data_IF_173294446099
#
_entry.id   IF_173294446099
#
_cell.length_a   1.000
_cell.length_b   1.000
_cell.length_c   1.000
_cell.angle_alpha   90.00
_cell.angle_beta   90.00
_cell.angle_gamma   90.00
#
_symmetry.space_group_name_H-M   'P 1'
#
loop_
_entity.id
_entity.type
_entity.pdbx_description
1 polymer ?
#
# COMPACT_ATOMS: atom_id res chain seq x y z
N UNK A 1 -7.23 -38.71 10.69
CA UNK A 1 -8.93 -39.07 9.80
C UNK A 1 -9.77 -38.19 10.22
N UNK A 2 -9.85 -37.32 9.10
CA UNK A 2 -10.83 -36.39 8.74
C UNK A 2 -12.55 -36.95 9.27
N UNK A 3 -13.57 -36.74 10.00
CA UNK A 3 -14.63 -36.69 10.26
C UNK A 3 -15.15 -36.50 8.74
N UNK A 4 -16.02 -37.58 8.52
CA UNK A 4 -16.66 -37.64 7.22
C UNK A 4 -17.75 -36.63 7.46
N UNK A 5 -17.62 -35.37 6.39
CA UNK A 5 -18.74 -34.30 6.54
C UNK A 5 -20.06 -35.47 5.91
N UNK A 6 -21.11 -34.94 5.86
CA UNK A 6 -22.14 -35.20 5.59
C UNK A 6 -23.03 -33.97 4.72
N UNK A 7 -22.87 -33.79 3.11
CA UNK A 7 -23.69 -32.82 2.72
C UNK A 7 -24.88 -33.32 2.85
N UNK A 8 -25.77 -32.11 2.58
CA UNK A 8 -27.26 -32.80 2.41
C UNK A 8 -27.49 -32.98 0.74
N UNK A 9 -28.28 -33.97 0.90
CA UNK A 9 -29.05 -34.70 -0.26
C UNK A 9 -30.01 -34.10 -0.85
N UNK A 10 -30.30 -34.41 -2.25
CA UNK A 10 -31.51 -33.44 -3.03
C UNK A 10 -32.19 -32.36 -2.91
N UNK A 11 -30.96 -31.03 -2.33
CA UNK A 11 -31.10 -29.60 -2.41
C UNK A 11 -30.90 -28.96 -3.62
N UNK A 12 -31.72 -28.51 -4.33
CA UNK A 12 -31.51 -27.96 -5.67
C UNK A 12 -31.02 -26.41 -5.75
N UNK A 13 -30.10 -26.36 -6.19
CA UNK A 13 -29.62 -24.77 -6.40
C UNK A 13 -30.82 -23.98 -6.80
N UNK A 14 -30.28 -22.84 -6.81
CA UNK A 14 -31.42 -21.42 -6.98
C UNK A 14 -31.57 -21.11 -8.76
N UNK A 15 -32.09 -21.38 -9.50
CA UNK A 15 -32.08 -21.05 -11.01
C UNK A 15 -32.11 -19.64 -11.45
N UNK A 16 -31.50 -18.71 -11.85
CA UNK A 16 -31.74 -17.08 -12.13
C UNK A 16 -32.19 -17.98 -13.61
N UNK A 17 -33.05 -16.78 -13.66
CA UNK A 17 -34.10 -16.64 -14.43
C UNK A 17 -33.59 -15.83 -15.98
N UNK A 18 -33.49 -16.52 -17.34
CA UNK A 18 -32.86 -16.44 -18.80
C UNK A 18 -33.72 -15.05 -19.28
N UNK A 19 -33.15 -13.69 -19.39
CA UNK A 19 -33.55 -12.70 -19.63
C UNK A 19 -32.72 -12.04 -20.89
N UNK A 20 -32.66 -12.29 -22.14
CA UNK A 20 -32.33 -12.28 -23.31
C UNK A 20 -31.79 -10.58 -23.42
N UNK A 21 -30.61 -10.28 -22.69
CA UNK A 21 -30.43 -8.87 -23.36
C UNK A 21 -28.76 -8.86 -24.57
N UNK A 22 -29.63 -8.33 -25.63
CA UNK A 22 -28.44 -8.24 -26.61
C UNK A 22 -27.27 -6.80 -26.47
N UNK A 23 -26.09 -7.56 -26.54
CA UNK A 23 -25.18 -6.75 -26.19
C UNK A 23 -24.35 -6.56 -28.01
N UNK A 24 -23.98 -5.52 -28.23
CA UNK A 24 -23.63 -5.24 -29.91
C UNK A 24 -22.73 -4.58 -29.85
N UNK A 25 -21.47 -4.25 -30.35
CA UNK A 25 -20.20 -4.02 -30.66
C UNK A 25 -19.55 -4.71 -31.52
N UNK A 26 -19.33 -3.58 -32.45
CA UNK A 26 -18.05 -4.17 -33.43
C UNK A 26 -18.86 -4.67 -34.87
N UNK A 27 -20.28 -4.95 -34.77
CA UNK A 27 -21.46 -5.93 -35.64
C UNK A 27 -21.09 -6.76 -35.16
N UNK A 28 -20.37 -7.11 -34.01
CA UNK A 28 -20.73 -8.64 -33.35
C UNK A 28 -21.99 -8.55 -32.59
N UNK A 29 -23.03 -9.28 -32.72
CA UNK A 29 -24.16 -9.47 -31.57
C UNK A 29 -23.79 -10.55 -30.56
N UNK A 30 -23.88 -10.48 -28.76
CA UNK A 30 -24.09 -11.39 -27.96
C UNK A 30 -24.88 -11.31 -26.93
N UNK A 31 -25.62 -12.44 -27.02
CA UNK A 31 -26.76 -12.48 -25.82
C UNK A 31 -26.24 -12.76 -24.44
N UNK A 32 -26.37 -11.80 -23.76
CA UNK A 32 -26.31 -12.00 -21.56
C UNK A 32 -27.64 -12.02 -21.86
N UNK A 33 -27.91 -13.75 -21.18
CA UNK A 33 -29.42 -13.92 -20.50
C UNK A 33 -29.14 -13.61 -18.90
N UNK A 34 -28.46 -13.07 -18.54
CA UNK A 34 -28.20 -13.07 -17.08
C UNK A 34 -27.60 -11.65 -16.66
N UNK A 35 -27.59 -10.43 -17.65
CA UNK A 35 -27.29 -8.98 -17.92
C UNK A 35 -27.70 -8.25 -16.84
N UNK A 36 -29.18 -8.76 -16.86
CA UNK A 36 -30.09 -8.53 -15.45
C UNK A 36 -30.07 -8.37 -13.82
N UNK A 37 -28.73 -8.68 -13.56
CA UNK A 37 -28.39 -8.97 -12.12
C UNK A 37 -27.22 -8.09 -11.99
N UNK A 38 -26.66 -7.39 -12.93
CA UNK A 38 -26.54 -6.14 -12.94
C UNK A 38 -26.77 -5.22 -12.29
N UNK A 39 -28.25 -5.17 -12.04
CA UNK A 39 -29.41 -4.20 -11.50
C UNK A 39 -28.76 -4.03 -10.09
N UNK A 40 -28.09 -3.39 -8.86
CA UNK A 40 -28.15 -3.63 -7.59
C UNK A 40 -29.35 -3.48 -6.47
N UNK A 41 -30.22 -2.43 -7.31
CA UNK A 41 -31.03 -2.21 -6.37
C UNK A 41 -32.55 -2.70 -6.60
N UNK A 42 -32.65 -4.00 -7.48
CA UNK A 42 -33.95 -4.30 -8.37
C UNK A 42 -34.09 -5.44 -7.03
N UNK A 43 -35.45 -5.82 -6.86
CA UNK A 43 -35.95 -6.68 -5.64
C UNK A 43 -35.66 -8.38 -6.62
N UNK A 44 -35.66 -8.64 -7.73
CA UNK A 44 -35.51 -9.69 -7.88
C UNK A 44 -34.30 -10.12 -8.30
N UNK A 45 -33.03 -8.91 -8.74
CA UNK A 45 -31.66 -9.37 -7.72
C UNK A 45 -31.53 -9.59 -6.64
N UNK A 46 -32.23 -9.12 -5.75
CA UNK A 46 -31.62 -9.21 -4.25
C UNK A 46 -32.26 -10.42 -3.76
N UNK A 47 -33.62 -11.01 -4.36
CA UNK A 47 -34.01 -12.60 -4.00
C UNK A 47 -33.30 -13.44 -4.46
N UNK A 48 -32.69 -13.55 -5.63
CA UNK A 48 -31.86 -14.58 -6.29
C UNK A 48 -30.54 -14.56 -5.46
N UNK A 49 -29.94 -13.73 -4.88
CA UNK A 49 -29.02 -13.16 -4.11
C UNK A 49 -29.37 -14.10 -2.67
N UNK A 50 -30.83 -13.85 -1.62
CA UNK A 50 -31.26 -14.43 -0.84
C UNK A 50 -31.43 -16.06 -1.06
N UNK A 51 -31.93 -16.50 -2.27
CA UNK A 51 -31.46 -17.43 -2.10
C UNK A 51 -30.63 -18.42 -2.29
N UNK A 52 -29.51 -18.05 -2.70
CA UNK A 52 -28.20 -18.62 -3.07
C UNK A 52 -27.44 -18.29 -1.87
N UNK A 53 -27.37 -17.43 -1.36
CA UNK A 53 -27.04 -17.35 0.37
C UNK A 53 -27.95 -18.69 1.06
N UNK A 54 -28.99 -18.93 1.21
CA UNK A 54 -29.99 -19.77 1.54
C UNK A 54 -29.19 -21.32 1.51
N UNK A 55 -28.78 -21.53 0.12
CA UNK A 55 -28.24 -22.05 -0.65
C UNK A 55 -26.81 -22.80 0.27
N UNK A 56 -26.08 -21.87 0.03
CA UNK A 56 -24.77 -22.15 0.31
C UNK A 56 -25.13 -22.21 1.88
N UNK A 57 -26.01 -21.96 3.01
CA UNK A 57 -25.87 -22.23 3.94
C UNK A 57 -26.74 -23.37 4.39
N UNK A 58 -27.53 -23.88 3.80
CA UNK A 58 -28.22 -25.50 3.91
C UNK A 58 -26.29 -26.33 3.62
N UNK A 59 -25.86 -26.55 1.90
CA UNK A 59 -24.76 -27.07 1.96
C UNK A 59 -23.90 -27.27 2.40
N UNK A 60 -23.63 -26.08 3.34
CA UNK A 60 -22.64 -25.77 4.39
C UNK A 60 -22.69 -26.15 5.95
N UNK A 61 -23.75 -26.74 6.00
CA UNK A 61 -24.61 -26.73 7.42
C UNK A 61 -23.78 -28.05 8.18
N UNK A 62 -23.17 -28.99 7.22
CA UNK A 62 -22.81 -29.84 7.53
C UNK A 62 -20.86 -29.78 8.38
N UNK A 63 -20.63 -28.49 8.15
CA UNK A 63 -19.07 -27.93 8.14
C UNK A 63 -19.46 -26.88 9.25
N UNK A 64 -20.21 -26.77 9.93
CA UNK A 64 -19.98 -24.88 11.29
C UNK A 64 -19.45 -25.94 12.41
N UNK A 65 -18.97 -26.96 12.51
CA UNK A 65 -18.23 -27.38 13.66
C UNK A 65 -16.98 -27.13 13.22
N UNK A 66 -16.68 -27.77 11.76
CA UNK A 66 -15.02 -27.41 11.47
C UNK A 66 -14.65 -25.57 10.79
N UNK A 67 -15.47 -25.33 10.75
CA UNK A 67 -15.67 -23.59 10.43
C UNK A 67 -15.20 -22.78 12.16
N UNK A 68 -16.07 -23.19 12.74
CA UNK A 68 -15.64 -22.98 14.29
C UNK A 68 -14.64 -22.97 14.71
N UNK A 69 -14.12 -24.64 14.39
CA UNK A 69 -12.41 -24.58 14.94
C UNK A 69 -11.51 -23.40 14.02
N UNK A 70 -11.95 -23.72 12.82
CA UNK A 70 -10.85 -23.31 11.80
C UNK A 70 -11.05 -21.49 12.20
N UNK A 71 -12.37 -21.25 12.92
CA UNK A 71 -12.52 -19.31 13.40
C UNK A 71 -11.22 -19.02 14.25
N UNK A 72 -12.08 -20.13 15.40
CA UNK A 72 -10.76 -20.23 16.99
C UNK A 72 -9.48 -20.05 16.66
N UNK A 73 -8.95 -21.44 15.81
CA UNK A 73 -7.87 -21.57 15.75
C UNK A 73 -7.00 -20.03 15.34
N UNK A 74 -7.61 -19.55 13.95
CA UNK A 74 -6.79 -18.74 12.85
C UNK A 74 -7.02 -17.10 14.46
N UNK A 75 -8.43 -16.71 15.14
CA UNK A 75 -7.92 -15.99 16.33
C UNK A 75 -7.62 -16.09 17.46
N UNK A 76 -6.99 -17.77 17.50
CA UNK A 76 -6.12 -17.83 18.73
C UNK A 76 -4.50 -17.17 18.08
N UNK A 77 -3.90 -17.50 17.06
CA UNK A 77 -2.62 -17.11 16.08
C UNK A 77 -2.59 -15.57 16.15
N UNK A 78 -3.78 -14.46 16.86
CA UNK A 78 -3.59 -13.29 16.43
C UNK A 78 -3.42 -12.79 18.16
N UNK A 79 -1.90 -11.89 18.40
CA UNK A 79 -2.08 -11.29 19.55
C UNK A 79 -3.04 -9.90 19.31
N UNK A 80 -3.95 -9.40 19.79
CA UNK A 80 -4.68 -8.49 20.57
C UNK A 80 -4.07 -7.27 20.79
N UNK A 81 -3.74 -7.41 21.96
CA UNK A 81 -2.57 -6.06 22.28
C UNK A 81 -1.30 -6.18 21.32
N UNK A 82 -1.00 -5.46 20.42
CA UNK A 82 0.01 -5.85 19.50
C UNK A 82 0.15 -3.78 19.95
N UNK A 83 1.47 -3.19 18.72
CA UNK A 83 2.40 -1.85 18.30
C UNK A 83 3.07 -2.28 17.51
N UNK A 84 2.95 -1.41 16.50
CA UNK A 84 4.17 -1.03 15.39
C UNK A 84 5.20 -0.68 15.33
N UNK A 85 6.75 -1.31 15.39
CA UNK A 85 7.78 -0.82 15.32
C UNK A 85 7.58 0.60 15.36
N UNK A 86 8.42 1.93 16.40
CA UNK A 86 8.22 2.98 16.17
C UNK A 86 8.73 3.75 15.30
N UNK A 87 9.03 4.90 14.41
CA UNK A 87 10.34 5.36 13.36
C UNK A 87 10.11 6.96 13.79
N UNK A 88 11.35 7.57 13.30
CA UNK A 88 11.59 8.20 14.08
C UNK A 88 11.54 9.53 12.65
N UNK A 89 10.66 10.42 12.74
CA UNK A 89 10.79 11.60 12.16
C UNK A 89 10.83 13.00 12.89
N UNK A 90 11.28 14.08 12.45
CA UNK A 90 11.09 15.67 12.29
C UNK A 90 10.92 15.75 14.41
N UNK A 91 12.20 14.95 15.27
CA UNK A 91 11.82 15.17 16.37
C UNK A 91 11.19 13.72 17.20
N UNK A 92 10.58 12.84 16.46
CA UNK A 92 9.17 12.38 16.97
C UNK A 92 9.32 11.10 16.84
N UNK A 93 9.20 9.64 17.54
CA UNK A 93 8.71 8.76 17.51
C UNK A 93 7.38 8.31 17.04
N UNK A 94 6.53 7.87 16.21
CA UNK A 94 5.75 7.73 15.57
C UNK A 94 5.62 6.01 15.48
N UNK A 95 4.28 5.93 15.85
CA UNK A 95 3.78 4.29 16.06
C UNK A 95 2.11 4.02 16.56
N UNK A 96 1.48 2.63 16.08
CA UNK A 96 0.13 2.49 16.14
C UNK A 96 0.11 1.49 17.43
N UNK A 97 -0.90 0.94 18.34
CA UNK A 97 -0.84 0.24 19.15
C UNK A 97 -2.50 -0.18 18.87
N UNK A 98 -2.65 -1.51 19.23
CA UNK A 98 -4.09 -2.27 19.23
C UNK A 98 -4.25 -2.38 21.11
N UNK A 99 -5.44 -2.32 21.55
CA UNK A 99 -5.53 -2.60 22.82
C UNK A 99 -6.62 -3.74 22.94
N UNK A 100 -6.25 -4.59 23.94
CA UNK A 100 -7.33 -5.83 24.18
C UNK A 100 -9.04 -5.44 23.87
N UNK A 101 -9.47 -6.08 23.19
CA UNK A 101 -11.00 -6.21 22.89
C UNK A 101 -11.19 -5.26 22.27
N UNK A 102 -10.09 -4.07 21.45
CA UNK A 102 -10.75 -2.88 20.50
C UNK A 102 -10.40 -3.20 19.47
N UNK A 103 -10.97 -2.60 18.33
CA UNK A 103 -10.91 -2.96 16.73
C UNK A 103 -9.93 -2.00 16.30
N UNK A 104 -9.58 -1.27 16.92
CA UNK A 104 -9.27 -0.14 15.96
C UNK A 104 -7.63 0.45 16.48
N UNK A 105 -7.03 0.85 15.72
CA UNK A 105 -5.65 1.59 16.09
C UNK A 105 -5.87 2.82 17.06
N UNK A 106 -4.47 2.95 18.28
CA UNK A 106 -4.69 4.42 18.26
C UNK A 106 -3.05 4.58 17.94
N UNK A 107 -3.19 6.04 16.83
CA UNK A 107 -1.83 6.58 16.35
C UNK A 107 -1.48 7.22 17.77
N UNK A 108 -0.14 7.31 18.01
CA UNK A 108 0.61 7.84 18.68
C UNK A 108 2.09 8.13 18.41
N UNK A 109 2.54 9.09 19.53
CA UNK A 109 3.47 9.61 18.98
C UNK A 109 4.53 9.97 20.43
N UNK A 110 5.89 9.81 20.22
CA UNK A 110 6.78 10.62 21.26
C UNK A 110 7.87 11.11 21.15
N UNK A 111 7.41 12.24 21.87
CA UNK A 111 8.89 13.26 21.34
C UNK A 111 10.27 13.14 21.77
N UNK A 112 11.20 13.13 21.06
CA UNK A 112 12.98 12.83 20.99
C UNK A 112 13.09 11.34 21.39
N UNK A 113 12.46 10.66 22.50
CA UNK A 113 13.10 9.68 22.72
C UNK A 113 11.77 8.90 23.42
N UNK A 114 11.94 7.14 23.08
CA UNK A 114 10.91 6.21 23.26
C UNK A 114 10.79 6.05 24.58
N UNK A 115 11.53 6.93 25.61
CA UNK A 115 11.03 6.89 27.30
C UNK A 115 10.10 8.32 27.46
N UNK A 116 10.02 8.78 26.68
CA UNK A 116 9.37 10.37 27.00
C UNK A 116 7.66 9.55 26.85
N UNK A 117 6.77 10.50 27.37
CA UNK A 117 5.23 10.18 27.85
C UNK A 117 4.80 10.36 26.18
N UNK A 118 4.01 9.04 25.93
CA UNK A 118 2.96 9.03 24.86
C UNK A 118 1.87 10.63 24.69
N UNK A 119 2.03 10.70 23.62
CA UNK A 119 1.27 11.72 22.39
C UNK A 119 -0.02 10.87 21.96
N UNK A 120 -1.12 11.09 22.24
CA UNK A 120 -1.82 10.52 21.31
C UNK A 120 -2.74 11.36 20.24
N UNK A 121 -2.21 10.77 19.09
CA UNK A 121 -2.81 11.92 17.84
C UNK A 121 -4.33 11.46 17.73
N UNK A 122 -4.58 10.34 17.02
CA UNK A 122 -5.72 10.20 16.79
C UNK A 122 -6.60 8.38 17.36
N UNK A 123 -7.37 8.53 18.09
CA UNK A 123 -8.43 7.30 19.26
C UNK A 123 -9.13 6.68 18.00
N UNK A 124 -8.94 6.13 17.29
CA UNK A 124 -9.97 5.50 16.37
C UNK A 124 -11.15 4.85 17.33
N UNK A 125 -10.96 4.38 18.27
CA UNK A 125 -11.88 3.65 19.19
C UNK A 125 -13.28 4.53 19.74
N UNK A 126 -12.61 5.95 19.68
CA UNK A 126 -13.37 6.98 20.03
C UNK A 126 -13.89 7.72 19.25
N UNK A 127 -13.09 7.75 17.88
CA UNK A 127 -13.67 8.21 16.59
C UNK A 127 -15.06 7.81 16.16
N UNK A 128 -14.70 5.94 16.13
CA UNK A 128 -16.05 5.24 15.74
C UNK A 128 -17.41 5.23 16.06
N UNK A 129 -17.59 5.69 17.46
CA UNK A 129 -18.49 5.59 18.28
C UNK A 129 -19.58 6.33 17.64
N UNK A 130 -21.00 5.29 17.91
CA UNK A 130 -22.04 5.67 16.87
C UNK A 130 -22.07 5.22 15.44
N UNK A 131 -20.96 4.87 14.53
CA UNK A 131 -20.59 4.78 13.53
C UNK A 131 -20.71 2.69 13.05
N UNK A 132 -21.78 2.44 12.16
CA UNK A 132 -21.63 1.29 11.64
C UNK A 132 -20.41 0.46 10.89
N UNK A 133 -19.82 1.61 10.58
CA UNK A 133 -18.39 1.49 9.82
C UNK A 133 -17.39 2.57 9.89
N UNK A 134 -16.50 2.61 10.13
CA UNK A 134 -15.28 4.05 10.53
C UNK A 134 -13.88 3.30 9.85
N UNK A 135 -13.56 4.07 8.89
CA UNK A 135 -11.83 3.74 8.92
C UNK A 135 -11.06 5.31 8.37
N UNK A 136 -10.28 5.37 9.16
CA UNK A 136 -9.13 6.88 9.12
C UNK A 136 -8.54 5.80 7.81
N UNK A 137 -8.18 6.11 7.00
CA UNK A 137 -7.12 6.17 6.16
C UNK A 137 -6.04 6.38 5.63
N UNK A 138 -5.70 7.74 5.90
CA UNK A 138 -4.01 8.41 6.31
C UNK A 138 -4.61 9.69 7.43
N UNK A 139 -3.12 9.83 7.74
CA UNK A 139 -2.98 11.34 8.51
C UNK A 139 -1.55 12.02 8.10
N UNK A 140 -1.27 12.75 8.06
CA UNK A 140 -0.23 13.97 7.83
C UNK A 140 -0.22 14.92 8.99
N UNK A 141 1.20 14.85 9.50
CA UNK A 141 1.36 15.94 10.58
C UNK A 141 2.01 17.08 9.91
N UNK A 142 1.90 18.34 10.27
CA UNK A 142 2.61 19.52 10.22
C UNK A 142 4.53 19.34 10.13
N UNK A 143 4.88 20.54 9.48
CA UNK A 143 6.44 20.26 9.64
C UNK A 143 6.64 21.04 11.53
N UNK A 144 5.95 22.45 11.69
CA UNK A 144 5.83 22.65 12.61
C UNK A 144 5.74 21.65 14.23
N UNK A 145 5.03 20.09 13.94
CA UNK A 145 4.21 19.10 14.91
C UNK A 145 3.23 19.43 15.53
N UNK A 146 2.61 21.01 15.33
CA UNK A 146 1.37 21.37 15.80
C UNK A 146 0.18 20.58 15.27
N UNK A 147 -0.02 20.77 13.76
CA UNK A 147 -0.83 20.16 13.41
C UNK A 147 -1.27 18.96 12.61
N UNK A 148 -2.70 17.97 12.62
CA UNK A 148 -2.43 16.84 12.18
C UNK A 148 -3.75 17.14 10.92
N UNK A 149 -3.08 16.69 9.72
CA UNK A 149 -4.33 16.02 9.03
C UNK A 149 -4.65 14.75 8.54
N UNK A 150 -6.26 14.27 8.66
CA UNK A 150 -6.03 13.14 8.56
C UNK A 150 -7.53 12.63 7.80
N UNK A 151 -8.06 11.81 7.07
CA UNK A 151 -8.86 11.62 6.48
C UNK A 151 -9.59 10.02 7.26
N UNK A 152 -11.26 10.38 7.04
CA UNK A 152 -11.80 9.24 7.35
C UNK A 152 -12.85 9.17 6.83
N UNK A 153 -13.51 7.80 6.45
CA UNK A 153 -14.36 7.49 5.53
C UNK A 153 -15.37 6.67 6.71
N UNK A 154 -16.75 7.38 6.66
CA UNK A 154 -17.85 6.32 7.95
C UNK A 154 -18.95 5.95 7.24
N UNK A 155 -18.79 5.40 5.99
CA UNK A 155 -19.95 4.50 4.99
C UNK A 155 -19.49 3.78 4.39
N UNK A 156 -17.74 3.54 3.85
CA UNK A 156 -17.05 2.54 3.13
C UNK A 156 -17.62 2.66 1.74
N UNK A 157 -17.19 4.35 1.26
CA UNK A 157 -17.53 4.44 -0.14
C UNK A 157 -16.58 5.05 -0.36
N UNK A 158 -14.84 5.01 0.10
CA UNK A 158 -14.00 5.53 -0.09
C UNK A 158 -13.95 7.16 -0.73
N UNK A 159 -15.02 7.51 0.00
CA UNK A 159 -14.83 9.09 -0.11
C UNK A 159 -15.08 9.66 1.04
N UNK A 160 -13.58 10.35 1.10
CA UNK A 160 -13.37 10.59 2.39
C UNK A 160 -13.40 11.75 3.18
N UNK A 161 -13.76 12.72 4.51
CA UNK A 161 -13.82 13.23 4.76
C UNK A 161 -12.61 13.84 5.40
N UNK A 162 -12.01 14.54 4.63
CA UNK A 162 -10.52 15.35 5.32
C UNK A 162 -10.38 16.80 6.18
N UNK A 163 -9.86 16.16 7.49
CA UNK A 163 -10.29 17.38 8.49
C UNK A 163 -8.93 17.45 9.19
N UNK A 164 -9.09 18.84 10.20
CA UNK A 164 -7.43 18.76 10.75
C UNK A 164 -7.47 19.05 12.01
N UNK A 165 -6.70 18.51 13.01
CA UNK A 165 -6.23 18.65 14.65
C UNK A 165 -5.36 19.23 15.07
N UNK A 166 -5.56 20.35 16.24
CA UNK A 166 -4.78 21.21 16.46
C UNK A 166 -3.77 20.19 17.87
N UNK A 167 -3.20 19.71 17.68
CA UNK A 167 -2.14 18.54 18.57
C UNK A 167 -1.74 19.92 20.01
N UNK A 168 -1.80 20.56 19.99
CA UNK A 168 -1.44 21.50 21.36
C UNK A 168 -2.91 21.36 22.26
N UNK A 169 -3.79 22.14 21.21
CA UNK A 169 -5.16 21.34 22.42
C UNK A 169 -5.75 20.42 21.84
N UNK A 170 -5.63 19.49 21.86
CA UNK A 170 -6.52 18.41 20.96
C UNK A 170 -7.85 18.73 20.44
N UNK A 171 -8.11 19.99 20.11
CA UNK A 171 -9.31 20.00 19.21
C UNK A 171 -9.48 20.42 17.62
N UNK A 172 -10.25 19.64 16.71
CA UNK A 172 -10.43 19.43 15.51
C UNK A 172 -10.54 20.99 15.20
N UNK A 173 -10.26 21.30 14.08
CA UNK A 173 -10.31 22.50 13.58
C UNK A 173 -12.08 22.80 12.75
N UNK A 174 -13.04 23.62 12.86
CA UNK A 174 -14.00 23.51 12.09
C UNK A 174 -14.61 22.82 10.81
N UNK A 175 -13.79 23.49 9.79
CA UNK A 175 -13.50 22.78 8.48
C UNK A 175 -13.70 21.58 7.77
N UNK A 176 -14.38 20.95 7.93
CA UNK A 176 -14.43 19.48 7.31
C UNK A 176 -14.34 19.28 5.40
N UNK A 177 -13.50 18.77 4.79
CA UNK A 177 -13.62 18.94 3.63
C UNK A 177 -13.95 17.35 2.65
N UNK A 178 -15.16 17.39 2.31
CA UNK A 178 -15.93 15.76 1.73
C UNK A 178 -15.61 15.58 0.29
N UNK A 179 -14.98 14.31 0.22
CA UNK A 179 -14.94 13.67 -1.04
C UNK A 179 -13.60 13.97 -1.44
N UNK A 180 -12.70 13.86 -0.47
CA UNK A 180 -11.30 13.49 -0.77
C UNK A 180 -10.58 12.16 -0.98
N UNK A 181 -9.65 12.38 -1.66
CA UNK A 181 -8.73 11.28 -1.02
C UNK A 181 -7.94 10.70 -0.21
N UNK A 182 -8.19 9.02 -0.08
CA UNK A 182 -7.62 8.53 1.49
C UNK A 182 -6.40 8.98 1.70
N UNK A 183 -5.29 8.66 1.02
CA UNK A 183 -3.92 8.66 1.43
C UNK A 183 -3.15 9.50 0.76
N UNK A 184 -3.90 10.87 -0.23
CA UNK A 184 -2.66 11.59 -0.83
C UNK A 184 -2.74 12.85 0.12
N UNK A 185 -1.94 13.07 1.06
CA UNK A 185 -2.20 14.24 1.47
C UNK A 185 -0.62 15.17 1.43
N UNK A 186 -0.74 16.54 1.56
CA UNK A 186 0.42 17.16 0.69
C UNK A 186 0.39 18.70 2.03
N UNK A 187 1.32 18.87 2.81
CA UNK A 187 1.64 20.22 3.98
C UNK A 187 2.98 20.84 2.64
N UNK A 188 2.16 21.76 2.76
CA UNK A 188 3.24 23.17 2.44
C UNK A 188 4.13 23.17 3.44
N UNK A 189 4.97 23.44 3.11
CA UNK A 189 6.25 24.23 4.34
C UNK A 189 5.70 25.38 5.59
N UNK A 190 4.74 26.23 4.94
CA UNK A 190 4.17 27.09 5.92
C UNK A 190 3.20 26.68 6.75
N UNK A 191 2.94 25.50 6.76
CA UNK A 191 1.96 25.11 8.02
C UNK A 191 0.53 25.53 7.92
N UNK A 192 0.41 25.92 6.72
CA UNK A 192 -1.32 26.97 6.76
C UNK A 192 -1.33 26.15 5.81
N UNK A 193 -0.71 25.81 4.74
CA UNK A 193 -1.52 25.45 2.81
C UNK A 193 -1.16 24.07 2.95
N UNK A 194 -2.46 23.75 2.59
CA UNK A 194 -2.51 22.04 2.47
C UNK A 194 -3.18 21.62 1.23
N UNK A 195 -3.14 20.74 0.74
CA UNK A 195 -3.01 20.19 -0.76
C UNK A 195 -3.78 18.80 -0.97
N UNK A 196 -4.90 19.06 -1.49
CA UNK A 196 -5.26 17.73 -1.22
C UNK A 196 -6.29 17.10 -2.88
N UNK A 197 -6.78 16.21 -3.07
CA UNK A 197 -7.16 15.18 -4.54
C UNK A 197 -8.62 15.60 -4.22
N UNK A 198 -9.70 15.81 -4.95
CA UNK A 198 -10.91 15.75 -4.78
C UNK A 198 -11.66 14.90 -5.98
N UNK A 199 -12.04 13.66 -5.08
CA UNK A 199 -12.65 12.65 -5.92
C UNK A 199 -14.43 12.61 -7.13
N UNK A 200 -14.82 12.52 -8.16
CA UNK A 200 -15.38 12.41 -8.88
C UNK A 200 -17.00 11.48 -8.07
N UNK A 201 -17.68 11.55 -7.26
CA UNK A 201 -18.77 11.08 -6.86
C UNK A 201 -19.63 9.71 -7.07
N UNK A 202 -19.24 9.42 -8.63
CA UNK A 202 -19.79 8.50 -9.25
C UNK A 202 -19.08 7.76 -10.20
N UNK A 203 -17.88 8.22 -10.41
CA UNK A 203 -16.79 6.89 -11.34
C UNK A 203 -15.62 6.86 -10.04
N UNK A 204 -15.84 7.89 -8.59
CA UNK A 204 -14.79 7.48 -7.88
C UNK A 204 -13.09 7.88 -7.85
N UNK A 205 -13.20 8.67 -9.12
CA UNK A 205 -11.73 9.05 -9.60
C UNK A 205 -11.51 10.01 -8.83
N UNK A 206 -9.99 10.22 -8.38
CA UNK A 206 -9.43 11.69 -7.65
C UNK A 206 -9.25 12.16 -9.70
N UNK A 207 -9.81 13.75 -9.45
CA UNK A 207 -9.33 14.22 -10.70
C UNK A 207 -9.17 15.55 -10.54
N UNK A 208 -9.27 15.97 -9.25
CA UNK A 208 -8.99 17.71 -9.19
C UNK A 208 -7.74 18.05 -8.22
N UNK A 209 -6.90 18.30 -7.89
CA UNK A 209 -6.26 18.89 -6.57
C UNK A 209 -6.40 19.98 -6.33
N UNK A 210 -6.59 20.33 -5.57
CA UNK A 210 -6.89 21.75 -4.53
C UNK A 210 -5.86 22.13 -3.33
N UNK A 211 -6.28 23.55 -3.37
CA UNK A 211 -5.28 24.02 -2.09
C UNK A 211 -6.12 24.90 -1.51
N UNK A 212 -6.48 24.11 -0.06
CA UNK A 212 -6.92 24.67 1.32
C UNK A 212 -6.24 25.75 2.32
N UNK A 213 -6.67 26.62 2.53
CA UNK A 213 -6.03 27.27 3.67
C UNK A 213 -6.50 27.15 4.87
N UNK A 214 -5.81 27.02 5.96
CA UNK A 214 -6.59 26.23 7.35
C UNK A 214 -7.09 27.14 8.25
N UNK A 215 -7.87 26.79 8.99
CA UNK A 215 -9.07 27.74 9.24
C UNK A 215 -9.70 28.65 8.59
N UNK A 216 -10.12 28.38 7.07
CA UNK A 216 -11.05 29.08 5.94
C UNK A 216 -11.87 27.76 5.27
N UNK A 217 -13.19 28.79 5.37
CA UNK A 217 -14.57 28.06 4.56
C UNK A 217 -14.02 27.10 3.36
N UNK A 218 -13.87 26.02 3.17
CA UNK A 218 -13.77 25.01 2.02
C UNK A 218 -14.11 25.72 0.95
N UNK A 219 -15.15 26.81 0.57
CA UNK A 219 -15.59 27.10 -0.48
C UNK A 219 -14.72 28.41 -1.02
N UNK A 220 -13.29 28.07 -0.61
CA UNK A 220 -12.19 29.45 -0.86
C UNK A 220 -11.36 28.67 -1.30
N UNK A 221 -11.44 27.49 -0.93
CA UNK A 221 -10.45 26.48 -1.55
C UNK A 221 -10.23 26.76 -3.21
N UNK A 222 -8.19 26.84 -3.81
CA UNK A 222 -8.32 26.98 -4.70
C UNK A 222 -7.44 25.64 -5.68
N UNK A 223 -8.94 25.62 -6.68
CA UNK A 223 -8.09 24.92 -7.61
C UNK A 223 -6.91 24.94 -8.28
N UNK A 224 -6.03 23.93 -8.24
CA UNK A 224 -4.64 24.32 -8.84
C UNK A 224 -4.03 23.39 -10.01
N UNK A 225 -5.32 22.36 -10.21
CA UNK A 225 -4.63 21.30 -11.20
C UNK A 225 -6.33 20.56 -11.47
N UNK A 226 -6.57 20.22 -12.85
CA UNK A 226 -7.55 19.11 -13.22
C UNK A 226 -6.83 18.05 -14.27
N UNK A 227 -6.86 17.11 -13.60
CA UNK A 227 -6.79 16.15 -14.83
C UNK A 227 -8.11 15.86 -15.96
N UNK A 228 -8.01 15.72 -17.02
CA UNK A 228 -9.08 16.05 -18.26
C UNK A 228 -9.12 14.90 -18.75
N UNK A 229 -8.02 13.41 -18.75
CA UNK A 229 -8.54 11.62 -19.69
C UNK A 229 -8.37 11.27 -18.00
N UNK A 230 -9.63 10.72 -17.93
CA UNK A 230 -10.11 9.90 -16.99
C UNK A 230 -9.63 8.57 -16.63
N UNK A 231 -8.66 8.40 -17.86
CA UNK A 231 -7.56 7.33 -17.33
C UNK A 231 -6.32 7.17 -16.54
N UNK A 232 -6.24 8.72 -16.40
CA UNK A 232 -4.85 9.05 -15.21
C UNK A 232 -5.60 9.25 -13.73
N UNK A 233 -5.25 8.47 -13.03
CA UNK A 233 -5.01 8.19 -11.59
C UNK A 233 -4.24 9.47 -11.03
N UNK A 234 -4.70 10.33 -10.18
CA UNK A 234 -3.80 11.25 -9.76
C UNK A 234 -3.39 10.82 -8.09
N UNK A 235 -1.85 10.66 -7.94
CA UNK A 235 -1.73 10.83 -6.71
C UNK A 235 -0.75 11.99 -5.98
N UNK A 236 -0.64 12.08 -4.80
CA UNK A 236 0.17 14.27 -4.36
C UNK A 236 1.06 13.13 -3.02
N UNK A 237 2.37 13.63 -2.86
CA UNK A 237 3.57 13.43 -1.87
C UNK A 237 3.84 14.48 -1.80
N UNK A 238 4.63 14.53 -0.50
CA UNK A 238 6.00 15.29 -0.12
C UNK A 238 6.89 14.60 -0.32
N UNK A 239 7.74 14.92 -1.23
CA UNK A 239 9.15 14.64 -1.83
C UNK A 239 10.02 14.76 -0.20
N UNK A 240 10.92 13.28 0.23
CA UNK A 240 11.63 13.42 1.36
C UNK A 240 12.44 14.19 1.64
N UNK A 241 13.23 15.00 0.79
CA UNK A 241 13.70 15.97 1.24
C UNK A 241 12.72 17.45 1.81
N UNK A 242 11.73 17.00 1.92
CA UNK A 242 10.87 18.64 1.76
C UNK A 242 10.19 19.66 1.19
N UNK A 243 11.58 19.65 -0.30
CA UNK A 243 11.46 21.13 -0.83
C UNK A 243 10.48 20.95 -2.24
N UNK A 244 9.93 19.90 -2.51
CA UNK A 244 8.81 19.78 -3.74
C UNK A 244 7.60 18.95 -2.73
N UNK A 245 6.22 19.98 -3.42
CA UNK A 245 5.28 18.95 -3.54
C UNK A 245 4.91 18.16 -4.78
N UNK A 246 4.79 17.05 -4.86
CA UNK A 246 4.69 16.01 -6.09
C UNK A 246 3.24 15.88 -6.29
N UNK A 247 2.66 15.99 -7.89
CA UNK A 247 1.33 15.47 -7.86
C UNK A 247 1.76 14.51 -9.11
N UNK A 248 1.48 13.32 -9.07
CA UNK A 248 1.82 12.68 -9.94
C UNK A 248 0.48 11.69 -11.02
N UNK A 249 0.29 11.79 -12.46
CA UNK A 249 -0.99 11.79 -12.81
C UNK A 249 0.22 10.44 -13.64
N UNK A 250 -0.84 9.02 -13.51
CA UNK A 250 -0.52 7.80 -14.26
C UNK A 250 -1.83 7.10 -14.96
N UNK A 251 -1.35 6.28 -15.98
CA UNK A 251 -2.16 5.15 -16.26
C UNK A 251 -1.34 4.28 -15.47
N UNK A 252 -1.62 3.24 -14.95
CA UNK A 252 -0.86 1.93 -14.83
C UNK A 252 -0.67 1.28 -15.63
N UNK A 253 0.95 0.94 -15.67
CA UNK A 253 1.71 0.73 -16.37
C UNK A 253 2.12 0.84 -17.76
N UNK A 254 1.13 2.05 -18.03
CA UNK A 254 1.33 2.45 -19.61
C UNK A 254 1.79 3.82 -19.50
N UNK A 255 1.57 4.87 -18.50
CA UNK A 255 2.03 5.92 -18.58
C UNK A 255 2.53 6.95 -17.11
N UNK A 256 2.94 7.88 -17.12
CA UNK A 256 3.49 8.54 -15.44
C UNK A 256 4.30 10.00 -16.00
N UNK A 257 2.89 10.93 -15.72
CA UNK A 257 3.71 12.35 -15.17
C UNK A 257 3.60 13.11 -14.01
N UNK A 258 5.27 13.65 -13.59
CA UNK A 258 5.04 14.76 -12.47
C UNK A 258 5.13 15.77 -12.62
N UNK A 259 4.36 16.28 -11.73
CA UNK A 259 4.15 17.71 -11.75
C UNK A 259 4.86 18.10 -10.28
N UNK A 260 5.19 19.38 -10.10
CA UNK A 260 6.03 19.83 -9.19
C UNK A 260 6.01 21.21 -8.29
N UNK A 261 5.42 21.32 -7.19
CA UNK A 261 5.77 22.55 -6.61
C UNK A 261 6.38 22.60 -5.81
N UNK A 262 7.21 23.79 -5.30
CA UNK A 262 8.25 24.26 -4.03
C UNK A 262 6.99 24.40 -3.31
N UNK A 263 7.19 23.52 -1.96
CA UNK A 263 6.44 23.24 -0.83
C UNK A 263 6.45 24.68 -0.13
N UNK A 264 8.01 25.27 -0.10
CA UNK A 264 7.90 26.39 0.20
C UNK A 264 7.50 27.92 -0.30
N UNK A 265 6.59 27.71 -1.52
CA UNK A 265 5.83 28.67 -2.28
C UNK A 265 5.10 27.95 -3.08
N UNK A 266 3.30 27.69 -1.79
CA UNK A 266 1.96 27.46 -2.36
C UNK A 266 1.46 28.16 -3.04
N UNK A 267 1.80 29.36 -3.45
CA UNK A 267 1.25 30.24 -4.28
C UNK A 267 1.92 29.78 -5.87
N UNK A 268 2.79 29.65 -5.84
CA UNK A 268 3.12 28.80 -6.96
C UNK A 268 2.61 27.94 -7.88
N UNK A 269 2.61 27.70 -9.10
CA UNK A 269 2.13 26.77 -10.07
C UNK A 269 2.76 25.55 -10.12
N UNK A 270 1.94 24.21 -10.49
CA UNK A 270 2.93 22.98 -10.69
C UNK A 270 3.37 23.03 -12.04
N UNK A 271 4.69 23.02 -12.07
CA UNK A 271 5.71 22.79 -13.38
C UNK A 271 6.00 21.12 -13.50
N UNK A 272 5.71 20.93 -14.42
CA UNK A 272 5.89 19.67 -15.41
C UNK A 272 7.30 19.12 -15.30
N UNK A 273 7.76 18.01 -14.59
CA UNK A 273 8.75 17.87 -14.52
C UNK A 273 9.40 17.08 -15.86
N UNK A 274 8.33 15.85 -16.46
CA UNK A 274 8.85 16.00 -17.87
C UNK A 274 7.23 15.08 -18.23
N UNK A 275 7.15 15.81 -19.38
CA UNK A 275 5.95 15.76 -20.39
C UNK A 275 5.56 14.38 -20.49
N UNK A 276 4.41 13.88 -19.99
CA UNK A 276 3.78 12.25 -20.28
C UNK A 276 4.43 11.97 -21.89
N UNK A 277 4.65 10.00 -21.63
CA UNK A 277 5.15 9.99 -22.93
C UNK A 277 4.21 8.42 -23.08
N UNK A 278 3.55 7.86 -23.82
CA UNK A 278 2.79 6.43 -23.74
C UNK A 278 3.89 5.70 -23.89
N UNK A 279 3.84 4.46 -22.84
CA UNK A 279 5.13 3.11 -22.68
C UNK A 279 5.84 4.22 -21.86
N UNK A 280 6.09 4.95 -21.37
CA UNK A 280 7.10 5.71 -20.46
C UNK A 280 6.59 5.75 -18.91
N UNK A 281 6.97 4.64 -18.07
CA UNK A 281 7.13 4.49 -16.39
C UNK A 281 8.16 5.69 -16.06
N UNK A 282 8.30 6.21 -14.92
CA UNK A 282 8.81 6.50 -14.11
C UNK A 282 8.67 7.26 -12.67
N UNK A 283 9.43 7.04 -11.67
CA UNK A 283 9.76 7.45 -10.47
C UNK A 283 10.56 8.73 -9.86
N UNK A 284 10.43 9.23 -8.95
CA UNK A 284 11.59 10.22 -9.19
C UNK A 284 11.89 10.36 -7.26
N UNK A 285 13.16 10.74 -6.67
CA UNK A 285 13.71 10.66 -6.19
C UNK A 285 14.17 12.18 -5.64
N UNK A 286 14.08 13.31 -4.65
CA UNK A 286 14.88 14.52 -5.27
C UNK A 286 15.92 14.45 -3.65
N UNK A 287 17.27 14.30 -3.87
CA UNK A 287 18.34 14.90 -2.86
C UNK A 287 19.03 15.65 -3.18
N UNK A 288 19.29 16.66 -2.81
CA UNK A 288 20.25 17.89 -2.64
C UNK A 288 19.94 18.72 -3.78
N UNK A 289 20.58 18.95 -4.93
CA UNK A 289 20.26 19.33 -6.03
C UNK A 289 19.84 18.44 -6.99
N UNK A 290 19.78 17.49 -7.06
CA UNK A 290 19.12 16.33 -8.14
C UNK A 290 18.24 15.59 -8.10
N UNK A 291 17.31 15.13 -8.76
CA UNK A 291 16.36 14.09 -9.24
C UNK A 291 17.42 12.87 -9.26
N UNK A 292 16.96 11.83 -8.16
CA UNK A 292 17.22 10.32 -8.95
C UNK A 292 15.89 9.55 -9.84
N UNK A 293 15.98 9.13 -10.95
CA UNK A 293 14.95 9.01 -11.75
C UNK A 293 14.78 7.30 -12.09
N UNK A 294 14.07 6.61 -11.62
CA UNK A 294 13.53 4.84 -11.98
C UNK A 294 12.74 4.91 -12.94
N UNK A 295 13.42 4.43 -14.27
CA UNK A 295 12.33 4.71 -15.25
C UNK A 295 12.82 3.31 -16.33
N UNK A 296 11.50 2.84 -17.05
CA UNK A 296 11.53 2.38 -18.42
C UNK A 296 11.82 2.37 -19.67
N UNK A 297 12.59 4.38 -19.46
CA UNK A 297 12.50 4.68 -21.01
C UNK A 297 14.19 3.45 -21.38
N UNK A 298 13.71 3.21 -22.86
CA UNK A 298 14.37 2.43 -23.31
C UNK A 298 15.43 1.10 -22.45
N UNK A 299 14.30 0.69 -21.60
CA UNK A 299 14.49 -0.28 -20.23
C UNK A 299 13.77 -1.29 -19.82
N UNK A 300 13.00 -2.21 -20.47
CA UNK A 300 12.38 -2.59 -19.66
C UNK A 300 12.01 -3.20 -18.31
N UNK A 301 13.32 -3.35 -17.88
CA UNK A 301 13.52 -4.31 -16.70
C UNK A 301 14.04 -2.67 -15.39
N UNK A 302 13.38 -1.56 -16.04
CA UNK A 302 14.30 -0.68 -15.48
C UNK A 302 15.41 -0.18 -15.27
N UNK A 303 16.11 0.82 -15.40
CA UNK A 303 17.36 1.47 -15.25
C UNK A 303 17.26 2.77 -13.90
N UNK A 304 18.25 3.11 -13.27
CA UNK A 304 18.25 4.42 -12.73
C UNK A 304 19.08 5.21 -13.53
N UNK A 305 18.47 6.54 -13.40
CA UNK A 305 19.00 7.61 -13.77
C UNK A 305 19.04 9.02 -12.98
N UNK A 306 19.93 10.29 -13.26
CA UNK A 306 19.71 11.39 -12.67
C UNK A 306 20.05 12.84 -13.56
N UNK A 307 19.02 13.12 -12.95
CA UNK A 307 19.22 14.71 -13.85
C UNK A 307 19.45 15.86 -12.73
N UNK A 308 20.24 17.28 -12.94
CA UNK A 308 19.80 18.27 -12.06
C UNK A 308 18.44 18.81 -11.99
N UNK A 309 18.22 19.46 -10.95
CA UNK A 309 16.97 20.36 -10.47
C UNK A 309 16.46 21.28 -11.42
N UNK A 310 17.67 21.92 -11.94
CA UNK A 310 17.33 23.26 -12.77
C UNK A 310 17.41 22.29 -14.04
N UNK A 311 17.43 20.96 -14.49
CA UNK A 311 17.09 20.86 -16.20
C UNK A 311 17.07 19.08 -15.87
N UNK A 312 15.33 18.98 -15.77
CA UNK A 312 14.59 17.99 -15.64
C UNK A 312 13.86 17.49 -16.91
N UNK A 313 14.58 18.14 -17.94
CA UNK A 313 14.20 16.96 -19.77
C UNK A 313 14.96 16.02 -19.51
N UNK A 314 14.56 14.85 -20.17
CA UNK A 314 14.89 13.84 -20.51
C UNK A 314 16.31 13.27 -21.29
N UNK A 315 16.29 14.43 -21.60
CA UNK A 315 17.47 14.81 -22.65
C UNK A 315 18.85 14.91 -21.76
N UNK A 316 18.87 15.41 -20.78
CA UNK A 316 19.28 16.18 -19.47
C UNK A 316 19.99 14.51 -18.46
N UNK A 317 18.94 13.70 -18.58
CA UNK A 317 19.09 12.16 -17.77
C UNK A 317 20.64 11.24 -17.97
N UNK A 318 21.56 11.55 -16.84
CA UNK A 318 22.13 10.51 -16.78
C UNK A 318 22.68 8.94 -16.44
N UNK A 319 22.74 8.20 -16.42
CA UNK A 319 22.65 6.89 -16.20
C UNK A 319 23.49 6.53 -14.88
N UNK A 320 22.76 5.74 -13.64
CA UNK A 320 23.53 6.04 -12.68
C UNK A 320 24.02 4.06 -12.39
N UNK A 321 22.37 3.42 -12.78
CA UNK A 321 22.62 2.11 -12.81
C UNK A 321 22.17 2.19 -14.50
N UNK A 322 22.45 1.20 -15.21
CA UNK A 322 22.17 0.48 -16.40
C UNK A 322 21.36 -0.75 -15.77
N UNK A 323 20.32 -0.93 -16.85
CA UNK A 323 19.37 -1.59 -17.34
C UNK A 323 19.79 -2.87 -17.14
N UNK A 324 19.51 -4.77 -16.03
CA UNK A 324 19.98 -5.43 -16.78
C UNK A 324 18.94 -6.34 -16.85
N UNK A 325 19.08 -7.29 -17.69
CA UNK A 325 17.92 -7.82 -18.17
C UNK A 325 17.28 -9.21 -17.46
N UNK A 326 18.35 -9.44 -16.33
CA UNK A 326 17.59 -10.36 -15.36
C UNK A 326 17.29 -9.82 -13.83
N UNK A 327 17.37 -8.49 -13.94
CA UNK A 327 16.83 -8.03 -12.35
C UNK A 327 16.46 -7.09 -12.79
N UNK A 328 14.80 -6.77 -12.41
CA UNK A 328 13.68 -5.76 -12.41
C UNK A 328 14.11 -4.70 -11.46
N UNK A 329 14.16 -3.52 -11.29
CA UNK A 329 14.09 -2.24 -10.74
C UNK A 329 12.77 -1.45 -9.96
N UNK A 330 12.56 -2.16 -8.73
CA UNK A 330 11.06 -1.92 -8.41
C UNK A 330 11.09 -1.01 -7.70
N UNK A 331 11.81 -0.12 -6.69
CA UNK A 331 11.78 1.37 -6.28
C UNK A 331 13.37 1.63 -5.69
N UNK A 332 13.31 3.00 -5.63
CA UNK A 332 14.54 3.03 -4.56
C UNK A 332 14.05 4.45 -3.40
N UNK A 333 15.08 4.01 -2.64
CA UNK A 333 15.15 5.02 -1.64
C UNK A 333 16.48 5.46 -0.90
N UNK A 334 16.72 7.09 -1.06
CA UNK A 334 17.67 7.90 -0.76
C UNK A 334 17.82 8.17 0.76
N UNK A 335 19.19 7.84 1.06
CA UNK A 335 20.22 8.29 2.57
C UNK A 335 20.82 9.62 1.83
N UNK A 336 21.14 10.13 3.19
CA UNK A 336 22.89 11.55 2.47
C UNK A 336 23.60 10.37 2.55
N UNK A 337 24.27 9.67 2.63
CA UNK A 337 25.22 8.79 1.97
C UNK A 337 24.77 7.85 1.37
N UNK A 338 23.87 6.85 0.96
CA UNK A 338 23.26 5.93 0.30
C UNK A 338 22.14 5.75 -0.45
N UNK A 339 22.44 5.43 -1.61
CA UNK A 339 20.71 4.95 -2.33
C UNK A 339 20.32 3.45 -2.35
N UNK A 340 19.39 3.06 -1.58
CA UNK A 340 18.96 1.68 -1.44
C UNK A 340 18.04 1.83 -2.74
N UNK A 341 18.37 0.12 -3.18
CA UNK A 341 17.21 -0.16 -4.40
C UNK A 341 16.61 -1.49 -4.31
N UNK A 342 15.20 -1.75 -3.91
CA UNK A 342 14.66 -2.86 -3.80
C UNK A 342 14.19 -3.32 -5.68
N UNK A 343 14.96 -4.53 -5.78
CA UNK A 343 14.91 -4.93 -6.90
C UNK A 343 14.44 -6.49 -6.53
N UNK A 344 14.13 -7.10 -7.95
CA UNK A 344 13.52 -8.56 -8.13
C UNK A 344 14.58 -8.79 -8.90
N UNK A 345 15.18 -10.43 -8.71
CA UNK A 345 16.09 -11.37 -9.17
C UNK A 345 15.73 -12.80 -9.39
N UNK A 346 15.31 -13.39 -10.30
CA UNK A 346 14.99 -14.52 -10.29
C UNK A 346 13.64 -15.19 -9.32
N UNK A 347 12.97 -14.07 -9.49
CA UNK A 347 11.59 -13.64 -9.07
C UNK A 347 12.04 -14.13 -7.41
N UNK A 348 12.77 -13.32 -7.03
CA UNK A 348 12.95 -13.22 -5.57
C UNK A 348 13.36 -11.48 -4.99
N UNK A 349 12.18 -10.71 -4.33
CA UNK A 349 12.95 -9.62 -4.01
C UNK A 349 14.49 -9.05 -3.21
N UNK A 350 14.75 -8.51 -3.59
CA UNK A 350 16.44 -8.23 -2.96
C UNK A 350 16.55 -6.79 -2.48
N UNK A 351 17.46 -6.41 -1.60
CA UNK A 351 17.46 -4.95 -1.19
C UNK A 351 19.08 -4.83 -1.97
N UNK A 352 19.64 -3.90 -2.65
CA UNK A 352 20.66 -3.65 -3.11
C UNK A 352 20.95 -2.61 -2.51
N UNK A 353 22.16 -2.14 -2.26
CA UNK A 353 22.63 -0.86 -1.41
C UNK A 353 24.27 -0.35 -2.16
N UNK A 354 23.77 1.21 -2.65
CA UNK A 354 25.23 1.92 -3.27
C UNK A 354 25.21 2.73 -2.46
N UNK A 355 26.51 2.68 -2.05
CA UNK A 355 27.54 3.90 -1.06
C UNK A 355 27.31 5.32 -1.90
N UNK A 356 27.02 6.44 -2.01
CA UNK A 356 27.52 7.33 -3.08
C UNK A 356 28.62 8.03 -3.39
N UNK A 357 29.31 7.99 -2.24
CA UNK A 357 30.86 8.84 -2.51
C UNK A 357 32.23 7.18 -3.21
N UNK A 358 31.80 6.42 -3.13
CA UNK A 358 33.09 5.16 -3.62
C UNK A 358 31.71 4.19 -4.91
N UNK A 359 30.73 4.36 -4.75
CA UNK A 359 29.60 3.59 -5.78
C UNK A 359 29.75 2.24 -5.50
N UNK A 360 30.14 1.85 -4.66
CA UNK A 360 30.14 0.51 -3.44
C UNK A 360 28.72 0.13 -3.41
N UNK A 361 28.51 -1.05 -4.26
CA UNK A 361 27.62 -2.04 -3.90
C UNK A 361 27.64 -3.03 -3.06
N UNK A 362 26.49 -3.48 -2.48
CA UNK A 362 26.48 -4.41 -1.49
C UNK A 362 25.20 -4.61 -1.71
N UNK A 363 24.58 -5.89 -1.19
CA UNK A 363 23.14 -6.85 -1.15
C UNK A 363 23.38 -7.13 0.73
N UNK A 364 21.73 -7.00 0.99
CA UNK A 364 21.10 -7.15 1.82
C UNK A 364 21.26 -8.86 1.88
N UNK A 365 21.55 -9.65 2.64
CA UNK A 365 21.88 -11.61 2.44
C UNK A 365 20.22 -11.64 3.18
N UNK A 366 19.60 -13.02 2.77
CA UNK A 366 18.58 -13.41 3.05
C UNK A 366 19.19 -15.41 3.07
N UNK A 367 18.62 -15.89 3.76
CA UNK A 367 19.35 -17.67 4.11
C UNK A 367 18.20 -18.31 3.50
N UNK A 368 16.79 -18.08 3.73
CA UNK A 368 15.57 -19.11 2.45
C UNK A 368 15.53 -18.59 1.47
N UNK A 369 15.41 -20.17 1.05
CA UNK A 369 15.00 -20.23 -0.37
C UNK A 369 13.84 -19.47 -1.32
N UNK A 370 12.84 -19.25 -0.44
CA UNK A 370 11.85 -19.09 -0.59
C UNK A 370 11.18 -17.22 0.34
N UNK A 371 11.54 -16.19 0.41
CA UNK A 371 11.13 -15.15 1.35
C UNK A 371 9.88 -13.89 0.02
N UNK A 372 10.48 -13.00 1.18
CA UNK A 372 9.42 -11.75 0.07
C UNK A 372 10.23 -10.20 1.60
N UNK A 373 10.79 -9.69 1.08
CA UNK A 373 11.75 -8.31 1.33
C UNK A 373 11.26 -6.91 0.84
N UNK A 374 10.89 -6.18 1.68
CA UNK A 374 10.35 -4.77 0.77
C UNK A 374 10.81 -3.84 1.67
N UNK A 375 11.32 -2.25 1.35
CA UNK A 375 11.44 -1.50 2.10
C UNK A 375 10.32 -0.93 3.44
N UNK A 376 10.74 -0.61 4.00
CA UNK A 376 10.11 0.04 5.28
C UNK A 376 9.59 1.48 5.27
N UNK A 377 9.09 2.07 6.34
CA UNK A 377 9.20 2.84 6.41
C UNK A 377 10.35 4.19 6.73
N UNK A 378 10.64 5.04 5.99
CA UNK A 378 12.78 5.30 6.25
C UNK A 378 12.18 6.84 5.80
N UNK A 379 11.87 7.67 6.60
CA UNK A 379 11.90 8.99 6.79
C UNK A 379 13.10 9.42 7.24
N UNK A 380 13.88 9.30 7.87
CA UNK A 380 15.22 10.07 8.08
C UNK A 380 16.23 9.72 6.59
N UNK A 381 16.48 10.68 6.81
CA UNK A 381 17.78 11.13 5.51
C UNK A 381 18.79 10.82 5.73
N UNK A 382 19.13 11.53 7.23
CA UNK A 382 20.42 11.84 7.65
C UNK A 382 20.93 10.32 8.74
N UNK A 383 20.98 9.39 7.90
CA UNK A 383 20.87 8.10 8.83
C UNK A 383 21.62 7.23 7.80
N UNK A 384 22.25 6.09 8.39
CA UNK A 384 23.28 5.06 7.96
C UNK A 384 21.69 3.49 8.31
N UNK A 385 21.14 3.68 8.94
CA UNK A 385 20.20 2.87 9.46
C UNK A 385 18.69 2.86 8.11
N UNK A 386 18.75 1.55 7.31
CA UNK A 386 17.98 1.11 6.58
C UNK A 386 16.76 0.14 7.48
N UNK A 387 15.26 0.86 7.74
CA UNK A 387 14.32 -0.58 7.76
C UNK A 387 13.72 -0.95 6.50
N UNK A 388 13.66 -2.08 7.18
CA UNK A 388 13.20 -2.91 5.89
C UNK A 388 12.14 -4.39 6.45
N UNK A 389 10.99 -4.69 6.06
CA UNK A 389 10.28 -6.05 5.89
C UNK A 389 10.54 -6.94 5.38
N UNK A 390 10.48 -8.31 6.52
CA UNK A 390 11.24 -9.36 5.47
C UNK A 390 9.94 -10.50 6.22
N UNK A 391 9.41 -11.62 5.18
CA UNK A 391 8.61 -12.49 5.85
C UNK A 391 9.36 -13.78 4.89
N UNK A 392 8.89 -15.13 5.52
CA UNK A 392 8.72 -16.37 4.59
C UNK A 392 7.43 -17.27 4.72
N UNK A 393 7.16 -18.41 4.10
CA UNK A 393 6.22 -18.96 4.05
C UNK A 393 6.46 -20.07 5.51
N UNK A 394 7.60 -19.40 6.43
CA UNK A 394 8.10 -20.03 7.55
C UNK A 394 8.29 -19.32 8.87
N UNK A 395 8.69 -18.28 8.40
CA UNK A 395 9.38 -16.87 9.02
C UNK A 395 7.98 -15.96 9.01
N UNK A 396 7.61 -15.88 10.10
CA UNK A 396 6.05 -14.47 10.33
C UNK A 396 7.08 -13.25 9.86
N UNK A 397 6.17 -12.55 10.02
CA UNK A 397 6.58 -10.96 9.08
C UNK A 397 7.11 -10.48 10.38
N UNK A 398 8.59 -9.64 9.77
CA UNK A 398 9.29 -9.19 10.85
C UNK A 398 9.97 -7.94 10.63
N UNK A 399 10.74 -7.42 11.20
CA UNK A 399 10.93 -5.78 10.60
C UNK A 399 12.30 -5.47 10.80
N UNK A 400 13.63 -4.97 10.57
CA UNK A 400 15.04 -5.05 10.26
C UNK A 400 15.14 -3.85 10.45
N UNK A 401 16.14 -3.49 11.47
CA UNK A 401 17.23 -2.07 10.68
C UNK A 401 18.35 -2.92 10.61
N UNK A 402 18.83 -2.36 9.08
CA UNK A 402 20.36 -3.19 8.74
C UNK A 402 20.94 -1.47 8.62
N UNK A 403 22.03 -1.64 9.45
CA UNK A 403 23.57 -0.90 9.30
C UNK A 403 24.28 -0.71 8.07
N UNK A 404 23.56 0.25 7.13
CA UNK A 404 24.42 0.18 5.68
C UNK A 404 26.13 0.66 5.45
N UNK A 405 26.44 0.99 6.60
CA UNK A 405 28.39 1.16 6.47
C UNK A 405 28.41 -0.43 7.17
N UNK A 406 28.20 -1.13 8.37
CA UNK A 406 28.88 -2.07 9.08
C UNK A 406 28.08 -3.22 8.75
N UNK A 407 27.22 -3.65 8.03
CA UNK A 407 26.17 -4.92 7.33
C UNK A 407 25.76 -5.05 8.47
N UNK A 408 25.53 -4.60 9.73
CA UNK A 408 25.15 -5.24 11.16
C UNK A 408 22.60 -5.25 10.86
N UNK A 409 22.45 -6.45 11.34
CA UNK A 409 21.25 -6.87 11.06
C UNK A 409 20.50 -6.81 12.35
N UNK A 410 19.36 -5.96 12.96
CA UNK A 410 18.89 -5.98 14.26
C UNK A 410 17.18 -6.15 14.15
N UNK A 411 16.94 -7.40 14.49
CA UNK A 411 15.40 -7.49 14.41
C UNK A 411 15.00 -6.95 15.52
N UNK A 412 14.22 -6.11 15.18
CA UNK A 412 13.45 -4.78 15.88
C UNK A 412 11.82 -5.80 16.25
N UNK A 413 11.45 -6.32 15.43
CA UNK A 413 9.83 -7.00 15.89
C UNK A 413 10.01 -8.46 14.58
N UNK A 414 9.79 -9.57 14.91
CA UNK A 414 8.79 -10.56 14.76
C UNK A 414 7.12 -11.08 15.31
N UNK A 415 6.38 -10.86 14.37
CA UNK A 415 5.36 -10.64 14.55
C UNK A 415 4.97 -12.16 15.34
N UNK A 416 4.52 -12.25 16.65
CA UNK A 416 4.01 -13.14 17.26
C UNK A 416 2.78 -14.06 16.76
N UNK A 417 3.06 -15.36 16.87
CA UNK A 417 2.28 -16.41 16.59
C UNK A 417 2.15 -17.27 17.72
N UNK A 418 0.93 -16.84 18.57
CA UNK A 418 0.58 -17.47 19.61
C UNK A 418 0.17 -18.72 19.44
N UNK A 419 -0.05 -19.59 20.48
CA UNK A 419 -0.61 -20.94 20.75
C UNK A 419 0.81 -21.93 20.33
N UNK A 420 0.70 -23.19 19.51
CA UNK A 420 2.22 -24.09 18.98
C UNK A 420 2.66 -24.07 18.08
N UNK A 421 2.41 -22.82 17.62
CA UNK A 421 3.57 -22.57 15.82
C UNK A 421 4.79 -22.58 16.52
N UNK A 422 5.53 -23.02 15.62
CA UNK A 422 7.02 -23.40 15.44
C UNK A 422 7.53 -23.09 14.53
N UNK A 423 8.16 -22.15 13.19
CA UNK A 423 8.91 -22.52 12.27
C UNK A 423 9.77 -23.63 11.94
N UNK A 424 10.19 -24.14 12.63
CA UNK A 424 10.52 -25.24 12.40
C UNK A 424 9.89 -26.59 12.00
N UNK A 425 8.57 -26.72 12.44
CA UNK A 425 7.78 -27.91 11.82
C UNK A 425 7.40 -28.05 10.76
N UNK A 426 7.83 -26.52 10.06
CA UNK A 426 7.39 -26.26 8.22
C UNK A 426 8.73 -26.32 7.52
N UNK A 427 8.67 -26.79 6.59
CA UNK A 427 9.76 -26.72 5.30
C UNK A 427 9.44 -26.10 4.46
N UNK A 428 9.60 -25.17 4.11
CA UNK A 428 9.35 -23.88 2.11
C UNK A 428 10.91 -24.57 1.47
N UNK A 429 9.99 -24.99 -0.13
CA UNK A 429 11.24 -24.67 -0.96
C UNK A 429 10.82 -24.00 -2.13
N UNK A 430 11.77 -23.97 -2.54
CA UNK A 430 11.47 -23.01 -4.04
C UNK A 430 11.91 -24.36 -5.48
N UNK A 431 10.50 -24.52 -6.31
CA UNK A 431 10.52 -25.22 -7.24
C UNK A 431 10.51 -24.66 -8.81
N UNK A 432 10.71 -25.39 -9.94
CA UNK A 432 10.53 -24.52 -11.44
C UNK A 432 9.95 -25.50 -12.11
N UNK A 433 8.40 -25.38 -12.19
CA UNK A 433 8.15 -25.78 -13.33
C UNK A 433 7.96 -24.90 -14.87
N UNK A 434 8.23 -26.44 -16.13
CA UNK A 434 8.45 -26.08 -17.05
C UNK A 434 6.66 -25.91 -17.86
N UNK A 435 6.72 -24.63 -18.00
CA UNK A 435 5.92 -24.43 -19.41
C UNK A 435 5.61 -24.49 -20.94
N UNK A 436 4.83 -24.75 -21.16
CA UNK A 436 4.48 -25.65 -22.63
C UNK A 436 5.72 -25.20 -24.06
N UNK A 437 5.61 -23.68 -23.10
CA UNK A 437 6.81 -22.74 -24.16
C UNK A 437 8.40 -23.01 -24.06
N UNK A 438 8.57 -23.98 -22.62
CA UNK A 438 9.41 -24.28 -22.47
C UNK A 438 10.27 -23.14 -21.12
N UNK A 439 8.81 -21.75 -20.74
CA UNK A 439 9.43 -21.15 -19.89
C UNK A 439 9.38 -21.86 -18.50
N UNK A 440 10.67 -21.34 -17.55
CA UNK A 440 10.35 -21.98 -16.25
C UNK A 440 9.50 -20.84 -15.27
N UNK A 441 8.76 -21.68 -15.09
CA UNK A 441 7.62 -20.73 -13.75
C UNK A 441 8.23 -21.15 -12.62
N UNK A 442 8.47 -20.47 -11.42
CA UNK A 442 8.43 -20.38 -10.21
C UNK A 442 7.82 -20.79 -8.85
N UNK A 443 7.59 -21.61 -8.37
CA UNK A 443 6.72 -22.16 -7.44
C UNK A 443 7.64 -22.04 -6.37
N UNK A 444 6.54 -21.44 -5.37
CA UNK A 444 7.25 -21.34 -3.41
C UNK A 444 5.88 -22.66 -2.55
N UNK A 445 6.35 -23.55 -2.38
CA UNK A 445 5.58 -24.17 -1.59
C UNK A 445 5.97 -24.28 -0.48
N UNK A 446 4.88 -24.58 0.89
CA UNK A 446 5.35 -25.11 2.21
C UNK A 446 4.48 -25.97 2.45
N UNK A 447 5.00 -26.80 4.05
CA UNK A 447 4.34 -28.27 3.99
C UNK A 447 4.34 -28.23 5.12
N UNK A 448 3.87 -28.98 6.12
CA UNK A 448 4.42 -29.85 7.60
C UNK A 448 5.75 -30.88 7.42
N UNK A 449 6.86 -31.09 8.31
CA UNK A 449 7.95 -32.22 7.78
C UNK A 449 7.21 -33.18 8.18
N UNK A 450 6.17 -33.12 9.10
CA UNK A 450 5.95 -34.83 9.05
C UNK A 450 4.93 -35.13 8.40
N UNK A 451 4.89 -34.65 6.85
CA UNK A 451 3.56 -34.93 6.26
C UNK A 451 4.34 -36.36 5.08
N UNK A 452 3.74 -36.91 5.36
CA UNK A 452 4.10 -38.54 3.78
C UNK A 452 3.38 -37.97 2.76
N UNK A 453 4.49 -37.12 1.75
CA UNK A 453 4.31 -37.25 0.65
C UNK A 453 4.09 -38.23 -0.33
N UNK A 454 4.39 -39.30 0.25
CA UNK A 454 4.17 -40.93 -1.24
C UNK A 454 2.74 -41.05 -0.67
N UNK A 455 2.05 -40.62 -0.16
CA UNK A 455 0.72 -41.35 -0.06
C UNK A 455 -0.36 -40.62 -0.69
N UNK A 456 0.15 -39.09 -1.35
CA UNK A 456 -0.53 -38.43 -1.92
C UNK A 456 -1.13 -37.63 -1.31
N UNK A 457 -1.14 -36.28 -1.27
CA UNK A 457 -1.31 -34.86 -0.34
C UNK A 457 -2.41 -34.00 -0.70
N UNK A 458 -3.36 -33.19 -0.13
CA UNK A 458 -4.04 -32.39 -0.80
C UNK A 458 -3.29 -31.04 -1.08
N UNK A 459 -3.84 -30.68 -1.98
CA UNK A 459 -2.57 -29.47 -2.49
C UNK A 459 -3.62 -28.29 -2.77
N UNK A 460 -3.42 -27.37 -2.06
CA UNK A 460 -3.97 -25.74 -2.57
C UNK A 460 -2.73 -25.36 -3.06
N UNK A 461 -3.17 -25.24 -4.43
CA UNK A 461 -2.38 -24.16 -5.26
C UNK A 461 -2.75 -22.48 -5.45
N UNK A 462 -2.37 -22.24 -5.14
CA UNK A 462 -2.77 -20.16 -5.34
C UNK A 462 -2.07 -19.65 -6.46
N UNK A 463 -2.13 -19.17 -7.24
CA UNK A 463 -1.84 -18.03 -8.22
C UNK A 463 -2.09 -16.59 -8.29
#
# INVERSE_FOLDING_TARGET
>A
MGKQINWPVHINPPVADRIPTELVTHNDRRTDEYYWLNDRENSRVLQYLHDENAYTETMMAGTRQLQDNLFTEMKSRIQEKDQSVPWFKNGYWYYRRFEEGFQYPVICRKKDHLETPEEILLDQNIMAEGYKYYQLSSYEVSDNNEIVAYTVDSVSRRLYDLRFRNLLTGIDYAEIIPNAEGSDLAWAADNKSFFYIRKHTVTLLGYQVWRHALGTDVSNDILVYEEKDNRYALSLTRSKSGKYIALIAEINEVSTEYLLLPASDPAASFQIFQTREEGILYSIQHMDDRFYILTNWNAPNFRLMQTSENDTRKSSWTEVIPEDENVYLEQIEVFRNFLVIAEMRNALSQIRIMKLDSKQLHYVGFDEAAYNVSLNINPGFDTDLLRYSYTSMTTPASVFDYNMLTGEKVLLKETPVPGNFDKNNYHAERLWATGRDGTKIPISIVYRKDLHLESGCPLLLYA
#
